data_IF_598545568806
#
_entry.id   IF_598545568806
#
_cell.length_a   1.000
_cell.length_b   1.000
_cell.length_c   1.000
_cell.angle_alpha   90.00
_cell.angle_beta   90.00
_cell.angle_gamma   90.00
#
_symmetry.space_group_name_H-M   'P 1'
#
loop_
_entity.id
_entity.type
_entity.pdbx_description
1 polymer ?
#
# COMPACT_ATOMS: atom_id res chain seq x y z
N UNK A 1 20.50 22.41 -42.69
CA UNK A 1 20.13 22.21 -41.53
C UNK A 1 18.43 22.21 -41.21
N UNK A 2 17.83 21.14 -41.48
CA UNK A 2 16.28 21.10 -41.31
C UNK A 2 16.09 19.72 -40.81
N UNK A 3 17.18 18.49 -41.00
CA UNK A 3 17.10 17.34 -40.14
C UNK A 3 17.71 17.01 -38.73
N UNK A 4 18.20 18.49 -38.42
CA UNK A 4 18.24 19.06 -36.73
C UNK A 4 17.35 19.07 -35.66
N UNK A 5 15.78 19.14 -36.49
CA UNK A 5 15.30 20.33 -36.14
C UNK A 5 13.78 18.72 -35.35
N UNK A 6 13.95 17.83 -36.49
CA UNK A 6 12.93 16.80 -36.75
C UNK A 6 13.42 15.91 -35.11
N UNK A 7 15.04 15.75 -35.01
CA UNK A 7 15.91 15.28 -33.88
C UNK A 7 14.88 15.63 -32.49
N UNK A 8 15.28 16.57 -32.26
CA UNK A 8 15.03 17.52 -31.68
C UNK A 8 13.16 17.44 -30.53
N UNK A 9 12.60 17.39 -32.13
CA UNK A 9 11.09 17.25 -31.75
C UNK A 9 10.63 15.95 -31.59
N UNK A 10 10.93 14.82 -31.74
CA UNK A 10 10.81 13.28 -31.43
C UNK A 10 11.38 12.89 -30.38
N UNK A 11 12.44 13.86 -29.85
CA UNK A 11 13.02 13.45 -28.07
C UNK A 11 12.05 14.18 -27.40
N UNK A 12 11.55 16.02 -27.29
CA UNK A 12 10.80 16.48 -26.84
C UNK A 12 9.56 15.69 -26.77
N UNK A 13 8.77 15.09 -27.76
CA UNK A 13 7.56 14.09 -28.06
C UNK A 13 8.02 13.04 -27.13
N UNK A 14 8.75 12.06 -27.08
CA UNK A 14 9.37 10.75 -26.41
C UNK A 14 9.09 11.15 -24.84
N UNK A 15 10.08 12.32 -24.32
CA UNK A 15 10.06 12.77 -23.25
C UNK A 15 8.81 13.34 -22.49
N UNK A 16 8.16 14.17 -23.46
CA UNK A 16 6.26 14.41 -23.11
C UNK A 16 5.50 13.28 -22.54
N UNK A 17 5.48 12.29 -23.65
CA UNK A 17 4.79 10.78 -22.94
C UNK A 17 5.54 9.72 -22.10
N UNK A 18 7.03 10.16 -21.58
CA UNK A 18 7.51 9.45 -20.17
C UNK A 18 7.51 10.19 -19.57
N UNK A 19 7.05 11.85 -19.40
CA UNK A 19 6.69 12.24 -18.26
C UNK A 19 5.23 12.13 -18.07
N UNK A 20 4.28 11.97 -18.69
CA UNK A 20 3.11 11.86 -18.90
C UNK A 20 2.32 10.33 -18.40
N UNK A 21 3.64 9.33 -18.81
CA UNK A 21 3.50 8.15 -17.94
C UNK A 21 3.97 8.22 -16.69
N UNK A 22 5.02 8.61 -16.33
CA UNK A 22 5.49 8.60 -15.12
C UNK A 22 4.50 9.30 -14.29
N UNK A 23 3.67 10.49 -14.85
CA UNK A 23 3.03 11.10 -13.60
C UNK A 23 1.40 10.28 -13.87
N UNK A 24 1.19 9.15 -14.71
CA UNK A 24 0.41 8.72 -14.14
C UNK A 24 0.63 7.12 -13.73
N UNK A 25 2.10 6.62 -13.82
CA UNK A 25 2.69 5.71 -12.60
C UNK A 25 2.20 6.93 -11.11
N UNK A 26 2.85 7.83 -10.69
CA UNK A 26 3.06 8.38 -9.62
C UNK A 26 1.40 9.01 -9.16
N UNK A 27 0.61 8.85 -10.50
CA UNK A 27 -1.08 8.94 -9.52
C UNK A 27 -1.62 8.00 -9.03
N UNK A 28 -0.94 6.07 -9.28
CA UNK A 28 -1.35 5.07 -8.75
C UNK A 28 -0.99 4.97 -7.26
N UNK A 29 0.22 5.99 -6.90
CA UNK A 29 1.01 5.78 -5.69
C UNK A 29 1.22 6.81 -5.29
N UNK A 30 1.55 7.95 -5.70
CA UNK A 30 1.23 9.11 -4.93
C UNK A 30 0.21 10.14 -4.85
N UNK A 31 -0.34 9.87 -3.74
CA UNK A 31 -0.49 11.04 -2.94
C UNK A 31 0.76 11.40 -2.59
N UNK A 32 0.92 13.18 -3.34
CA UNK A 32 2.29 14.04 -3.20
C UNK A 32 3.13 14.20 -3.27
N UNK A 33 2.85 14.91 -3.84
CA UNK A 33 4.51 16.28 -4.59
C UNK A 33 6.00 15.32 -3.79
N UNK A 34 6.78 15.72 -4.92
CA UNK A 34 7.11 16.94 -5.79
C UNK A 34 8.03 17.66 -5.05
N UNK A 35 9.49 17.31 -5.31
CA UNK A 35 10.83 18.25 -5.39
C UNK A 35 12.05 17.06 -5.04
N UNK A 36 13.01 16.27 -6.23
CA UNK A 36 13.84 16.92 -6.67
C UNK A 36 14.54 17.41 -5.70
N UNK A 37 16.30 16.50 -5.54
CA UNK A 37 16.83 15.54 -6.26
C UNK A 37 17.91 15.16 -5.43
N UNK A 38 19.55 14.66 -5.88
CA UNK A 38 19.72 13.21 -6.24
C UNK A 38 20.92 12.97 -5.11
N UNK A 39 21.39 11.79 -5.23
CA UNK A 39 22.57 11.40 -5.16
C UNK A 39 22.99 10.10 -4.75
N UNK A 40 22.86 9.05 -5.80
CA UNK A 40 22.73 7.57 -5.74
C UNK A 40 24.47 7.22 -5.10
N UNK A 41 25.31 6.21 -5.43
CA UNK A 41 24.58 4.86 -5.47
C UNK A 41 24.79 3.84 -4.21
N UNK A 42 23.85 2.62 -4.52
CA UNK A 42 24.75 1.46 -4.26
C UNK A 42 22.95 0.46 -4.07
N UNK A 43 23.14 -0.72 -5.25
CA UNK A 43 22.48 -1.46 -5.17
C UNK A 43 23.03 -3.41 -4.63
N UNK A 44 21.74 -3.23 -3.37
CA UNK A 44 22.46 -4.61 -2.71
C UNK A 44 21.37 -5.07 -2.58
N UNK A 45 20.69 -6.17 -3.62
CA UNK A 45 20.07 -7.50 -3.73
C UNK A 45 19.96 -8.06 -2.38
N UNK A 46 19.27 -8.56 -1.93
CA UNK A 46 18.93 -9.21 -0.63
C UNK A 46 19.91 -9.37 0.67
N UNK A 47 18.63 -9.14 1.94
CA UNK A 47 18.60 -9.95 2.97
C UNK A 47 17.27 -8.78 3.21
N UNK A 48 15.80 -10.28 3.31
CA UNK A 48 15.11 -9.88 4.27
C UNK A 48 14.95 -9.31 5.63
N UNK A 49 15.01 -8.27 5.89
CA UNK A 49 14.86 -7.46 7.19
C UNK A 49 13.94 -6.71 7.24
N UNK A 50 12.49 -6.89 7.37
CA UNK A 50 11.06 -5.71 7.59
C UNK A 50 11.52 -5.66 9.33
N UNK A 51 12.54 -4.49 8.99
CA UNK A 51 12.44 -4.08 10.32
C UNK A 51 12.70 -2.84 9.95
N UNK A 52 11.56 -1.95 10.16
CA UNK A 52 10.91 -0.63 10.18
C UNK A 52 10.04 -0.81 11.83
N UNK A 53 11.07 -0.40 12.90
CA UNK A 53 10.25 0.19 13.45
C UNK A 53 10.11 1.23 13.11
N UNK A 54 9.23 2.37 13.10
CA UNK A 54 8.92 3.13 14.06
C UNK A 54 7.09 3.31 14.12
N UNK A 55 7.00 3.17 15.55
CA UNK A 55 6.29 4.20 16.20
C UNK A 55 5.12 5.37 15.28
N UNK A 56 4.34 4.77 15.03
CA UNK A 56 3.37 6.20 15.45
C UNK A 56 2.18 4.96 15.93
N UNK A 57 1.45 5.85 17.10
CA UNK A 57 0.27 5.17 17.93
C UNK A 57 -0.63 4.82 16.73
N UNK A 58 -0.66 4.30 15.66
CA UNK A 58 -1.66 4.29 14.62
C UNK A 58 -1.07 2.11 14.63
N UNK A 59 -2.00 1.41 14.91
CA UNK A 59 -2.27 0.04 14.68
C UNK A 59 -1.22 -0.11 13.44
N UNK A 60 -0.15 -1.63 13.37
CA UNK A 60 0.07 -1.99 12.28
C UNK A 60 -0.59 -2.43 11.24
N UNK A 61 -1.36 -2.76 11.88
CA UNK A 61 -2.90 -3.79 10.73
C UNK A 61 -4.20 -3.24 10.96
N UNK A 62 -5.02 -3.28 9.75
CA UNK A 62 -6.10 -2.47 9.90
C UNK A 62 -7.50 -3.65 9.51
N UNK A 63 -8.05 -3.87 10.33
CA UNK A 63 -9.25 -5.29 9.78
C UNK A 63 -10.63 -4.16 8.97
N UNK A 64 -11.31 -4.92 8.20
CA UNK A 64 -11.84 -4.31 7.03
C UNK A 64 -12.95 -5.18 6.32
N UNK A 65 -14.18 -4.63 6.88
CA UNK A 65 -15.31 -5.53 5.51
C UNK A 65 -14.71 -5.24 4.44
N UNK A 66 -15.17 -6.75 3.16
CA UNK A 66 -14.96 -6.11 1.92
C UNK A 66 -16.09 -7.97 1.64
N UNK A 67 -16.86 -6.99 0.88
CA UNK A 67 -17.92 -7.94 0.57
C UNK A 67 -17.97 -9.48 1.42
N UNK A 68 -18.56 -8.85 2.75
CA UNK A 68 -19.16 -9.78 3.93
C UNK A 68 -17.72 -10.07 4.33
N UNK A 69 -16.68 -10.21 3.95
CA UNK A 69 -15.52 -11.38 4.60
C UNK A 69 -14.37 -10.06 5.08
N UNK A 70 -13.99 -10.75 5.96
CA UNK A 70 -12.73 -9.73 6.73
C UNK A 70 -11.80 -9.83 6.12
N UNK A 71 -10.59 -8.74 5.75
CA UNK A 71 -9.85 -8.76 5.16
C UNK A 71 -9.11 -7.54 6.18
N UNK A 72 -7.41 -7.68 6.00
CA UNK A 72 -6.57 -7.57 6.66
C UNK A 72 -5.40 -6.28 6.20
N UNK A 73 -5.45 -5.65 6.08
CA UNK A 73 -5.03 -4.63 5.46
C UNK A 73 -3.81 -4.14 6.37
N UNK A 74 -2.55 -3.68 5.76
CA UNK A 74 -1.18 -3.28 6.15
C UNK A 74 -1.98 -1.60 7.02
N UNK A 75 -1.06 -0.83 7.52
CA UNK A 75 -1.10 0.03 8.45
C UNK A 75 -1.67 1.75 7.38
N UNK A 76 -0.98 1.05 5.89
CA UNK A 76 -1.51 1.97 4.89
C UNK A 76 -3.04 1.78 5.04
N UNK A 77 -3.66 1.65 4.92
CA UNK A 77 -4.98 0.68 4.80
C UNK A 77 -5.86 0.49 3.12
N UNK A 78 -4.17 0.32 2.50
CA UNK A 78 -4.42 0.11 0.69
C UNK A 78 -3.51 -1.02 0.60
N UNK A 79 -2.76 -1.71 1.24
CA UNK A 79 -1.92 -3.16 0.72
C UNK A 79 -2.91 -3.94 1.69
N UNK A 80 -3.39 -4.65 1.04
CA UNK A 80 -3.89 -6.08 1.02
C UNK A 80 -2.87 -6.74 1.91
N UNK A 81 -2.73 -6.88 3.40
CA UNK A 81 -2.02 -8.24 3.95
C UNK A 81 -2.65 -9.39 3.88
N UNK A 82 -4.00 -9.57 4.40
CA UNK A 82 -4.39 -10.99 4.36
C UNK A 82 -5.68 -10.93 3.82
N UNK A 83 -6.66 -11.90 2.92
CA UNK A 83 -8.06 -12.01 2.67
C UNK A 83 -8.23 -13.06 3.73
N UNK A 84 -8.86 -13.20 5.03
CA UNK A 84 -9.58 -13.87 5.75
C UNK A 84 -10.53 -14.61 4.92
N UNK A 85 -10.42 -16.05 5.94
CA UNK A 85 -12.20 -16.94 5.21
C UNK A 85 -13.35 -16.85 6.18
N UNK A 86 -12.88 -15.54 6.97
CA UNK A 86 -13.92 -15.35 8.03
C UNK A 86 -15.21 -14.16 8.15
N UNK A 87 -16.40 -14.84 7.62
CA UNK A 87 -17.51 -14.09 7.11
C UNK A 87 -18.18 -13.09 8.41
N UNK A 88 -17.98 -11.81 8.21
CA UNK A 88 -18.53 -10.51 9.13
C UNK A 88 -19.65 -11.24 9.98
N UNK A 89 -20.48 -11.42 9.37
CA UNK A 89 -22.07 -12.05 10.07
C UNK A 89 -22.22 -12.69 10.84
N UNK A 90 -20.35 -14.04 10.83
CA UNK A 90 -20.15 -15.27 11.67
C UNK A 90 -19.43 -14.41 13.19
N UNK A 91 -19.35 -12.77 13.01
CA UNK A 91 -18.98 -12.62 13.99
C UNK A 91 -19.57 -12.02 15.03
N UNK A 92 -19.46 -11.79 16.33
CA UNK A 92 -20.05 -10.95 17.43
C UNK A 92 -20.87 -9.71 16.70
N UNK A 93 -21.67 -9.20 16.83
CA UNK A 93 -22.62 -7.51 16.63
C UNK A 93 -21.48 -6.47 16.88
N UNK A 94 -21.05 -6.71 18.24
CA UNK A 94 -20.30 -5.33 18.16
C UNK A 94 -18.91 -5.69 17.55
N UNK A 95 -18.19 -6.48 17.60
CA UNK A 95 -16.90 -6.82 16.67
C UNK A 95 -17.14 -6.74 15.15
N UNK A 96 -18.38 -7.22 14.64
CA UNK A 96 -18.62 -6.99 13.44
C UNK A 96 -18.78 -5.42 13.48
N UNK A 97 -19.48 -4.59 13.74
CA UNK A 97 -19.39 -2.99 13.90
C UNK A 97 -17.64 -2.73 13.98
N UNK A 98 -17.15 -2.99 14.93
CA UNK A 98 -15.90 -2.36 15.35
C UNK A 98 -14.82 -2.41 13.78
N UNK A 99 -15.13 -3.80 13.17
CA UNK A 99 -14.54 -4.14 11.98
C UNK A 99 -15.16 -3.13 10.85
N UNK A 100 -16.96 -2.80 10.53
CA UNK A 100 -16.97 -1.75 9.59
C UNK A 100 -16.77 -0.52 9.97
N UNK A 101 -16.95 0.13 11.07
CA UNK A 101 -16.05 1.08 11.26
C UNK A 101 -14.32 1.37 11.50
N UNK A 102 -14.00 -0.17 11.02
CA UNK A 102 -12.47 -0.44 10.95
C UNK A 102 -11.51 -0.09 11.84
N UNK A 103 -11.13 -1.77 12.02
CA UNK A 103 -10.80 -2.00 13.43
C UNK A 103 -9.00 -1.83 13.71
N UNK A 104 -8.30 -1.04 14.46
CA UNK A 104 -6.76 -1.50 14.66
C UNK A 104 -6.42 -2.42 15.20
N UNK A 105 -5.02 -3.22 14.60
CA UNK A 105 -4.29 -4.08 15.46
C UNK A 105 -3.01 -3.67 16.00
N UNK A 106 -2.38 -3.61 16.64
CA UNK A 106 -1.28 -2.87 16.91
C UNK A 106 -0.48 -3.87 16.64
N UNK A 107 -0.03 -5.06 17.06
CA UNK A 107 0.66 -6.12 16.86
C UNK A 107 0.29 -7.49 16.03
N UNK A 108 1.23 -8.08 15.32
CA UNK A 108 0.98 -9.39 14.84
C UNK A 108 0.52 -10.59 15.69
N UNK A 109 1.21 -10.42 16.49
CA UNK A 109 0.71 -11.43 17.73
C UNK A 109 -0.78 -11.78 17.97
N UNK A 110 -1.41 -9.96 18.27
CA UNK A 110 -2.85 -9.50 18.45
C UNK A 110 -3.68 -10.20 17.47
N UNK A 111 -2.70 -9.91 16.06
CA UNK A 111 -3.72 -10.07 14.98
C UNK A 111 -3.64 -11.76 14.70
N UNK A 112 -2.96 -12.38 14.63
CA UNK A 112 -3.10 -13.59 14.77
C UNK A 112 -3.57 -14.47 15.95
N UNK A 113 -3.33 -14.09 17.07
CA UNK A 113 -4.41 -14.14 18.24
C UNK A 113 -6.18 -13.89 17.65
N UNK A 114 -6.68 -12.50 17.02
CA UNK A 114 -7.31 -12.64 16.62
C UNK A 114 -8.12 -13.87 15.84
N UNK A 115 -7.40 -13.96 14.59
CA UNK A 115 -7.32 -14.74 14.03
C UNK A 115 -7.88 -15.97 14.32
N UNK A 116 -6.91 -16.76 15.22
CA UNK A 116 -7.19 -18.62 15.47
C UNK A 116 -8.46 -18.17 16.33
N UNK A 117 -9.28 -17.32 17.07
CA UNK A 117 -10.31 -17.64 17.75
C UNK A 117 -11.57 -17.20 16.78
N UNK A 118 -11.22 -16.95 15.34
CA UNK A 118 -12.51 -16.73 14.50
C UNK A 118 -12.36 -17.03 13.16
N UNK A 119 -11.28 -17.87 13.11
CA UNK A 119 -11.02 -18.89 11.78
C UNK A 119 -11.05 -20.03 12.39
N UNK A 120 -12.28 -20.59 11.41
CA UNK A 120 -13.19 -22.02 11.81
C UNK A 120 -12.68 -23.21 10.36
#
# INVERSE_FOLDING_TARGET
MRKFFYGISVFLFLCVLSLGYYRTYQMAEGGRTAAESPIGPEEQEKTQTVSSQEESGYGKYYLKDLDGLVVVYRSDKKTVFETTGIELSSLPEKLSREIQEGKYIKSEKELYSFLENYST
#
